data_IF_843792237563
#
_entry.id   IF_843792237563
#
_cell.length_a   1.000
_cell.length_b   1.000
_cell.length_c   1.000
_cell.angle_alpha   90.00
_cell.angle_beta   90.00
_cell.angle_gamma   90.00
#
_symmetry.space_group_name_H-M   'P 1'
#
loop_
_entity.id
_entity.type
_entity.pdbx_description
1 polymer ?
#
# COMPACT_ATOMS: atom_id res chain seq x y z
N UNK A 1 6.33 -3.58 40.94
CA UNK A 1 7.33 -4.34 39.44
C UNK A 1 6.29 -5.15 38.16
N UNK A 2 5.55 -4.87 38.07
CA UNK A 2 5.03 -5.53 36.55
C UNK A 2 6.01 -6.22 35.38
N UNK A 3 6.08 -7.42 35.59
CA UNK A 3 7.07 -8.11 34.45
C UNK A 3 5.86 -7.86 33.29
N UNK A 4 5.96 -7.54 32.54
CA UNK A 4 5.46 -7.36 31.00
C UNK A 4 5.96 -8.41 30.43
N UNK A 5 5.12 -9.50 30.35
CA UNK A 5 5.57 -11.11 29.34
C UNK A 5 5.69 -10.27 28.09
N UNK A 6 6.79 -10.17 27.68
CA UNK A 6 7.22 -9.99 26.54
C UNK A 6 6.18 -11.15 25.32
N UNK A 7 5.23 -10.49 24.83
CA UNK A 7 4.32 -11.16 24.15
C UNK A 7 5.25 -11.54 22.91
N UNK A 8 5.52 -12.75 22.99
CA UNK A 8 6.05 -13.72 21.55
C UNK A 8 5.62 -13.06 20.82
N UNK A 9 6.27 -12.92 19.25
CA UNK A 9 5.79 -12.41 18.10
C UNK A 9 4.75 -13.32 17.53
N UNK A 10 3.92 -12.81 16.65
CA UNK A 10 3.07 -13.76 16.37
C UNK A 10 3.52 -14.39 14.62
N UNK A 11 3.30 -15.39 14.78
CA UNK A 11 3.76 -16.32 13.38
C UNK A 11 3.27 -16.02 12.50
N UNK A 12 3.80 -15.54 11.06
CA UNK A 12 3.29 -15.39 9.63
C UNK A 12 1.85 -15.72 9.35
N UNK A 13 1.60 -17.36 9.67
CA UNK A 13 0.75 -18.20 9.25
C UNK A 13 -0.48 -17.96 9.87
N UNK A 14 -0.34 -17.84 11.19
CA UNK A 14 -1.36 -17.67 12.42
C UNK A 14 -2.30 -16.06 11.72
N UNK A 15 -0.97 -15.27 11.50
CA UNK A 15 -1.84 -13.77 10.87
C UNK A 15 -2.62 -14.08 9.61
N UNK A 16 -1.86 -14.91 8.84
CA UNK A 16 -2.37 -15.08 7.06
C UNK A 16 -3.99 -15.68 7.82
N UNK A 17 -4.06 -17.42 8.47
CA UNK A 17 -5.11 -17.64 8.56
C UNK A 17 -6.31 -16.63 9.41
N UNK A 18 -6.16 -16.03 10.08
CA UNK A 18 -7.07 -15.07 11.04
C UNK A 18 -7.38 -13.73 10.17
N UNK A 19 -6.89 -13.16 9.00
CA UNK A 19 -6.84 -12.47 7.86
C UNK A 19 -7.76 -12.99 6.96
N UNK A 20 -7.52 -14.89 6.13
CA UNK A 20 -8.38 -15.44 5.67
C UNK A 20 -9.77 -15.79 6.09
N UNK A 21 -9.96 -16.34 7.55
CA UNK A 21 -11.35 -15.95 8.39
C UNK A 21 -12.01 -14.62 8.55
N UNK A 22 -10.99 -13.67 8.33
CA UNK A 22 -11.93 -12.04 8.72
C UNK A 22 -12.51 -11.88 7.38
N UNK A 23 -11.69 -12.12 6.04
CA UNK A 23 -12.22 -11.79 4.69
C UNK A 23 -13.35 -12.82 4.30
N UNK A 24 -13.37 -13.86 4.74
CA UNK A 24 -14.62 -14.64 4.88
C UNK A 24 -15.82 -14.13 5.38
N UNK A 25 -15.65 -13.61 6.73
CA UNK A 25 -16.37 -13.18 7.72
C UNK A 25 -17.05 -11.68 7.17
N UNK A 26 -16.48 -11.07 6.89
CA UNK A 26 -16.82 -9.55 6.11
C UNK A 26 -16.77 -9.19 4.27
N UNK A 27 -16.93 -10.81 3.73
CA UNK A 27 -16.55 -10.85 2.26
C UNK A 27 -17.15 -9.72 2.00
N UNK A 28 -18.49 -9.53 2.37
CA UNK A 28 -19.65 -8.72 1.37
C UNK A 28 -19.03 -7.34 1.23
N UNK A 29 -18.40 -6.74 2.14
CA UNK A 29 -17.83 -5.56 2.39
C UNK A 29 -16.91 -5.16 1.70
N UNK A 30 -16.22 -6.39 2.00
CA UNK A 30 -14.74 -6.24 1.69
C UNK A 30 -14.67 -6.29 0.08
N UNK A 31 -15.45 -7.21 -0.58
CA UNK A 31 -15.39 -7.55 -2.01
C UNK A 31 -16.09 -6.08 -3.12
N UNK A 32 -17.42 -5.71 -2.08
CA UNK A 32 -18.14 -4.88 -2.94
C UNK A 32 -17.26 -3.74 -2.74
N UNK A 33 -16.39 -3.21 -1.74
CA UNK A 33 -15.51 -2.15 -1.75
C UNK A 33 -14.58 -2.23 -3.07
N UNK A 34 -13.57 -3.91 -2.77
CA UNK A 34 -12.56 -3.86 -4.09
C UNK A 34 -13.23 -4.25 -5.32
N UNK A 35 -14.51 -4.24 -5.75
CA UNK A 35 -14.70 -4.56 -7.00
C UNK A 35 -15.03 -2.94 -7.74
N UNK A 36 -14.68 -2.01 -7.03
CA UNK A 36 -14.95 -0.17 -7.47
C UNK A 36 -13.73 -0.31 -7.89
N UNK A 37 -12.18 -0.34 -7.57
CA UNK A 37 -11.36 0.30 -8.22
C UNK A 37 -10.93 -1.34 -9.46
N UNK A 38 -11.40 -2.44 -9.35
CA UNK A 38 -11.32 -3.57 -10.37
C UNK A 38 -11.82 -3.20 -11.25
N UNK A 39 -13.12 -2.59 -11.36
CA UNK A 39 -14.07 -1.83 -12.54
C UNK A 39 -12.89 -0.60 -13.17
N UNK A 40 -12.21 -0.14 -12.19
CA UNK A 40 -11.52 1.19 -13.08
C UNK A 40 -10.34 0.50 -13.94
N UNK A 41 -9.23 0.24 -13.19
CA UNK A 41 -8.50 -0.76 -13.60
C UNK A 41 -8.42 -1.91 -14.69
N UNK A 42 -9.65 -2.72 -14.98
CA UNK A 42 -10.55 -3.13 -16.04
C UNK A 42 -10.59 -2.32 -17.35
N UNK A 43 -11.36 -0.96 -17.21
CA UNK A 43 -11.28 -0.06 -18.22
C UNK A 43 -10.34 0.59 -17.95
N UNK A 44 -8.99 0.74 -18.02
CA UNK A 44 -7.95 0.95 -17.79
C UNK A 44 -7.18 0.25 -18.81
N UNK A 45 -7.17 -0.53 -18.59
CA UNK A 45 -6.36 -1.72 -19.73
C UNK A 45 -6.90 -1.85 -20.92
N UNK A 46 -8.63 -1.89 -20.79
CA UNK A 46 -9.04 -1.72 -22.65
C UNK A 46 -8.84 -0.64 -22.79
N UNK A 47 -9.30 0.47 -22.52
CA UNK A 47 -8.59 1.66 -23.43
C UNK A 47 -7.17 2.30 -23.60
N UNK A 48 -6.20 1.74 -23.05
CA UNK A 48 -4.96 1.18 -23.16
C UNK A 48 -4.55 0.54 -24.37
N UNK A 49 -5.26 -1.14 -24.42
CA UNK A 49 -5.29 -1.94 -25.60
C UNK A 49 -6.06 -0.63 -26.76
N UNK A 50 -6.91 -0.07 -26.39
CA UNK A 50 -7.50 -0.01 -27.65
C UNK A 50 -6.74 1.28 -28.14
N UNK A 51 -6.24 2.35 -27.45
CA UNK A 51 -5.15 3.14 -28.12
C UNK A 51 -3.95 2.62 -28.87
N UNK A 52 -3.28 1.67 -28.41
CA UNK A 52 -2.62 0.54 -29.10
C UNK A 52 -3.22 0.00 -30.78
N UNK A 53 -4.26 -0.53 -30.27
CA UNK A 53 -4.96 -0.68 -31.83
C UNK A 53 -4.97 0.56 -32.41
N UNK A 54 -5.49 1.78 -32.29
CA UNK A 54 -5.90 2.66 -33.30
C UNK A 54 -4.93 3.79 -33.59
N UNK A 55 -3.58 3.09 -32.87
CA UNK A 55 -2.27 3.67 -33.21
C UNK A 55 -2.09 3.78 -34.71
N UNK A 56 -2.10 5.41 -35.27
CA UNK A 56 -1.51 5.47 -37.02
C UNK A 56 -2.73 5.52 -37.74
N UNK A 57 -4.25 5.44 -36.88
CA UNK A 57 -5.41 5.13 -37.91
C UNK A 57 -5.53 6.76 -38.16
N UNK A 58 -6.10 7.66 -37.09
CA UNK A 58 -5.93 9.29 -37.18
C UNK A 58 -5.45 9.48 -35.72
N UNK A 59 -5.19 11.03 -35.79
CA UNK A 59 -4.30 11.60 -34.80
C UNK A 59 -5.36 11.84 -33.65
N UNK A 60 -6.49 12.68 -34.30
CA UNK A 60 -7.12 13.00 -33.55
C UNK A 60 -8.16 12.19 -32.54
N UNK A 61 -8.19 11.04 -32.99
CA UNK A 61 -8.76 9.95 -32.37
C UNK A 61 -8.15 8.83 -31.49
N UNK A 62 -6.68 9.22 -31.69
CA UNK A 62 -5.55 8.20 -30.68
C UNK A 62 -5.58 9.20 -29.73
N UNK A 63 -5.03 10.19 -30.14
CA UNK A 63 -5.09 12.00 -28.07
C UNK A 63 -6.17 11.68 -27.84
N UNK A 64 -7.24 11.33 -28.14
CA UNK A 64 -8.95 11.37 -27.50
C UNK A 64 -8.53 10.26 -26.63
N UNK A 65 -8.69 9.04 -27.25
CA UNK A 65 -8.30 7.84 -26.67
C UNK A 65 -7.50 7.54 -25.75
N UNK A 66 -6.13 8.31 -26.11
CA UNK A 66 -4.66 8.59 -24.73
C UNK A 66 -5.63 9.51 -23.87
N UNK A 67 -5.81 10.47 -24.06
CA UNK A 67 -6.51 11.32 -22.79
C UNK A 67 -7.61 10.58 -21.96
N UNK A 68 -8.96 9.87 -22.74
CA UNK A 68 -9.71 8.92 -21.56
C UNK A 68 -9.00 8.49 -20.94
N UNK A 69 -7.49 7.55 -21.72
CA UNK A 69 -7.00 6.10 -20.92
C UNK A 69 -6.01 6.80 -19.50
N UNK A 70 -5.47 8.44 -19.78
CA UNK A 70 -4.99 8.78 -18.51
C UNK A 70 -6.08 9.13 -17.77
N UNK A 71 -7.11 9.87 -17.43
CA UNK A 71 -8.56 10.20 -16.88
C UNK A 71 -8.76 8.63 -16.13
N UNK A 72 -8.85 7.49 -16.99
CA UNK A 72 -9.17 6.34 -15.90
C UNK A 72 -8.42 5.81 -15.49
N UNK A 73 -6.92 5.93 -15.48
CA UNK A 73 -5.90 5.05 -14.90
C UNK A 73 -6.08 6.53 -13.74
N UNK A 74 -6.12 7.36 -13.45
CA UNK A 74 -6.09 8.13 -12.67
C UNK A 74 -7.20 7.66 -11.45
N UNK A 75 -8.38 7.73 -11.79
CA UNK A 75 -9.59 7.47 -11.50
C UNK A 75 -9.65 5.90 -10.60
N UNK A 76 -8.81 5.17 -11.39
CA UNK A 76 -8.72 3.35 -10.96
C UNK A 76 -7.43 3.80 -9.92
N UNK A 77 -6.22 4.98 -9.93
CA UNK A 77 -5.48 4.78 -9.08
C UNK A 77 -5.99 5.61 -7.52
N UNK A 78 -6.66 6.47 -7.73
CA UNK A 78 -7.84 7.27 -6.94
C UNK A 78 -8.71 6.06 -6.00
N UNK A 79 -9.20 5.34 -6.59
CA UNK A 79 -10.61 4.58 -6.32
C UNK A 79 -9.65 3.49 -5.41
N UNK A 80 -8.32 2.75 -5.87
CA UNK A 80 -7.41 2.20 -5.49
C UNK A 80 -6.89 2.28 -3.90
N UNK A 81 -6.43 3.63 -3.52
CA UNK A 81 -6.22 4.14 -2.14
C UNK A 81 -7.15 4.34 -1.69
N UNK A 82 -8.46 4.76 -1.67
CA UNK A 82 -9.56 4.98 -1.29
C UNK A 82 -9.98 3.54 -0.51
N UNK A 83 -10.43 2.29 -1.48
CA UNK A 83 -10.87 1.49 -0.67
C UNK A 83 -9.28 0.44 -0.15
N UNK A 84 -8.31 0.91 0.05
CA UNK A 84 -7.34 0.81 0.99
C UNK A 84 -7.68 0.87 2.54
N UNK A 85 -7.51 2.84 2.28
CA UNK A 85 -8.10 3.18 3.49
C UNK A 85 -9.56 2.70 3.90
N UNK A 86 -10.34 2.53 3.10
CA UNK A 86 -11.56 2.29 4.01
C UNK A 86 -11.70 0.66 4.18
N UNK A 87 -11.34 -0.05 3.79
CA UNK A 87 -10.86 -1.30 4.16
C UNK A 87 -10.46 -1.09 5.69
N UNK A 88 -8.99 -0.89 5.89
CA UNK A 88 -8.41 -1.05 7.05
C UNK A 88 -9.46 -0.04 7.95
N UNK A 89 -10.36 1.15 8.20
CA UNK A 89 -10.80 2.04 8.94
C UNK A 89 -12.12 1.28 8.72
N UNK A 90 -13.07 0.42 8.55
CA UNK A 90 -13.78 -0.70 8.18
C UNK A 90 -13.31 -2.00 9.64
N UNK A 91 -12.08 -2.40 8.75
CA UNK A 91 -11.40 -3.58 9.91
C UNK A 91 -11.70 -2.86 11.85
N UNK A 92 -11.10 -1.97 12.14
CA UNK A 92 -11.17 -0.76 13.10
C UNK A 92 -12.37 -0.78 13.60
N UNK A 93 -13.27 -0.31 12.77
CA UNK A 93 -14.31 0.61 13.66
C UNK A 93 -15.54 -0.82 13.41
N UNK A 94 -15.32 -1.80 12.61
CA UNK A 94 -16.33 -2.46 11.79
C UNK A 94 -17.96 -1.88 11.62
N UNK A 95 -18.14 -1.09 11.06
CA UNK A 95 -18.89 -0.07 10.82
C UNK A 95 -19.01 0.43 9.45
N UNK A 96 -20.73 0.44 9.13
CA UNK A 96 -20.33 1.50 7.63
C UNK A 96 -21.33 0.23 6.75
N UNK A 97 -21.94 0.24 5.56
CA UNK A 97 -21.80 -0.12 4.47
C UNK A 97 -20.56 -0.34 3.46
N UNK A 98 -20.94 -0.71 2.09
CA UNK A 98 -19.63 -0.52 1.08
C UNK A 98 -19.69 1.04 0.50
N UNK A 99 -20.75 2.03 0.56
CA UNK A 99 -20.90 3.06 0.37
C UNK A 99 -19.78 3.89 1.38
N UNK A 100 -20.04 3.84 2.89
CA UNK A 100 -19.79 4.84 3.84
C UNK A 100 -18.18 4.35 3.79
N UNK A 101 -17.84 2.84 3.76
CA UNK A 101 -16.42 2.93 3.57
C UNK A 101 -15.36 3.56 2.53
N UNK A 102 -15.97 3.38 1.34
CA UNK A 102 -15.36 4.23 -0.30
C UNK A 102 -15.35 5.77 0.14
N UNK A 103 -16.31 6.51 0.77
CA UNK A 103 -16.74 7.55 0.86
C UNK A 103 -15.53 7.91 2.47
N UNK A 104 -15.40 7.41 3.09
CA UNK A 104 -14.53 7.52 4.52
C UNK A 104 -12.99 7.71 3.68
N UNK A 105 -12.86 6.62 2.93
CA UNK A 105 -11.27 6.62 1.98
C UNK A 105 -10.82 7.48 1.20
N UNK A 106 -12.16 7.97 0.56
CA UNK A 106 -12.38 9.20 -0.87
C UNK A 106 -11.79 10.74 0.06
N UNK A 107 -12.22 10.43 1.40
CA UNK A 107 -12.33 11.82 2.34
C UNK A 107 -11.08 11.76 3.13
N UNK A 108 -10.19 10.67 3.38
CA UNK A 108 -8.61 10.31 4.04
C UNK A 108 -7.70 10.41 2.66
N UNK A 109 -8.05 10.38 1.87
CA UNK A 109 -7.11 10.06 -0.04
C UNK A 109 -6.26 11.22 0.07
N UNK A 110 -6.70 12.69 0.36
CA UNK A 110 -5.44 14.04 0.24
C UNK A 110 -4.73 13.67 0.93
N UNK A 111 -4.83 13.31 2.65
CA UNK A 111 -3.97 13.13 3.51
C UNK A 111 -3.19 12.19 3.74
N UNK A 112 -3.15 10.87 2.66
CA UNK A 112 -2.78 9.58 2.35
C UNK A 112 -1.81 10.00 1.20
N UNK A 113 -2.16 10.75 0.38
CA UNK A 113 -0.96 11.07 -1.01
C UNK A 113 0.17 12.12 -0.26
N UNK A 114 -0.32 13.14 0.55
CA UNK A 114 0.81 13.89 1.49
C UNK A 114 1.47 12.65 2.17
N UNK A 115 1.04 11.59 2.95
CA UNK A 115 1.95 10.88 3.79
C UNK A 115 2.82 9.74 3.00
N UNK A 116 2.25 9.36 1.61
CA UNK A 116 3.56 8.95 1.03
C UNK A 116 4.12 9.55 0.16
N UNK A 117 3.68 10.94 -0.40
CA UNK A 117 4.75 11.84 -0.85
C UNK A 117 5.91 12.04 -0.10
N UNK A 118 5.85 12.34 1.70
CA UNK A 118 6.62 12.52 2.54
C UNK A 118 7.59 11.45 2.48
N UNK A 119 6.56 10.26 2.71
CA UNK A 119 7.59 8.57 2.39
C UNK A 119 8.44 8.88 1.30
N UNK A 120 8.28 8.97 0.18
CA UNK A 120 8.62 9.51 -0.95
C UNK A 120 10.12 9.85 -1.02
N UNK A 121 9.91 11.20 -0.41
CA UNK A 121 10.82 12.18 0.04
C UNK A 121 12.06 11.42 0.77
N UNK A 122 11.61 10.93 1.91
CA UNK A 122 12.70 9.90 3.07
C UNK A 122 13.57 8.98 2.12
N UNK A 123 12.37 7.73 1.47
CA UNK A 123 13.61 6.57 0.77
C UNK A 123 14.07 7.40 -0.39
N UNK A 124 14.15 8.20 -1.32
CA UNK A 124 14.53 9.23 -2.04
C UNK A 124 16.09 9.80 -2.08
N UNK A 125 15.86 10.30 -0.81
CA UNK A 125 17.11 10.57 0.15
C UNK A 125 17.76 9.50 0.66
N UNK A 126 17.40 8.60 0.93
CA UNK A 126 17.87 7.67 1.58
C UNK A 126 18.62 6.25 0.29
N UNK A 127 18.68 6.51 -0.78
CA UNK A 127 18.84 5.71 -1.91
C UNK A 127 20.00 6.01 -2.36
N UNK A 128 21.09 7.17 -2.37
CA UNK A 128 22.37 7.49 -2.28
C UNK A 128 23.21 6.77 -1.06
N UNK A 129 22.59 5.96 -0.47
CA UNK A 129 23.12 6.09 1.06
C UNK A 129 23.16 4.14 0.47
N UNK A 130 23.75 3.69 -0.05
CA UNK A 130 23.85 2.17 -0.82
C UNK A 130 22.14 1.33 -0.24
N UNK A 131 21.23 1.88 -0.58
CA UNK A 131 19.98 1.22 -0.93
C UNK A 131 19.63 0.89 0.25
N UNK A 132 19.83 0.33 1.11
CA UNK A 132 20.10 -0.64 2.61
C UNK A 132 19.11 0.50 3.50
N UNK A 133 19.32 1.65 3.49
CA UNK A 133 18.47 2.67 4.22
C UNK A 133 17.27 3.05 4.13
N UNK A 134 17.04 3.04 2.50
CA UNK A 134 15.65 3.26 1.88
C UNK A 134 14.51 1.53 1.93
N UNK A 135 15.31 0.63 1.99
CA UNK A 135 14.26 -0.23 2.03
C UNK A 135 13.98 -0.19 4.00
N UNK A 136 14.92 -0.18 4.86
CA UNK A 136 14.75 0.19 5.92
C UNK A 136 13.34 1.02 6.42
N UNK A 137 13.87 1.85 5.85
CA UNK A 137 13.03 3.50 5.33
C UNK A 137 11.15 3.07 5.21
N UNK A 138 11.47 2.11 3.79
CA UNK A 138 10.09 1.93 3.74
C UNK A 138 9.03 0.61 4.65
N UNK A 139 9.72 -0.21 5.11
CA UNK A 139 9.42 -1.02 6.00
C UNK A 139 8.79 -0.46 7.34
N UNK A 140 9.84 0.75 7.61
CA UNK A 140 9.32 1.47 9.06
C UNK A 140 8.24 2.86 8.51
N UNK A 141 7.95 3.12 7.80
CA UNK A 141 6.93 3.91 7.59
C UNK A 141 5.79 3.37 6.49
N UNK A 142 5.66 1.93 6.24
CA UNK A 142 4.41 0.92 5.94
C UNK A 142 3.30 1.03 6.83
N UNK A 143 3.30 1.24 7.79
CA UNK A 143 2.23 1.59 8.84
C UNK A 143 1.60 2.80 8.68
N UNK A 144 2.37 3.77 8.52
CA UNK A 144 1.73 5.04 8.09
C UNK A 144 0.18 5.42 7.95
N UNK A 145 -0.23 4.44 6.74
CA UNK A 145 -1.73 4.73 6.59
C UNK A 145 -2.51 3.57 6.69
N UNK A 146 -2.21 3.00 7.83
CA UNK A 146 -3.08 2.24 8.93
C UNK A 146 -3.50 3.28 10.01
N UNK A 147 -2.21 3.91 10.43
CA UNK A 147 -2.10 5.07 11.36
C UNK A 147 -3.17 6.39 10.69
N UNK A 148 -3.29 6.70 9.72
CA UNK A 148 -4.21 7.11 8.95
C UNK A 148 -6.02 6.61 9.83
N UNK A 149 -5.44 5.45 8.66
CA UNK A 149 -7.11 5.17 8.57
C UNK A 149 -7.94 4.59 9.94
N UNK A 150 -6.67 4.13 10.72
CA UNK A 150 -7.38 3.71 12.02
C UNK A 150 -7.53 4.75 13.28
N UNK A 151 -6.76 5.44 13.34
CA UNK A 151 -6.33 6.50 14.47
C UNK A 151 -6.33 8.25 14.00
N UNK A 152 -6.90 8.08 12.90
CA UNK A 152 -7.06 9.81 12.16
C UNK A 152 -5.74 10.45 12.66
N UNK A 153 -4.61 9.64 12.52
CA UNK A 153 -3.00 10.60 12.33
C UNK A 153 -2.98 11.06 11.38
N UNK A 154 -2.13 12.40 11.27
CA UNK A 154 -1.99 12.71 9.77
C UNK A 154 -0.94 13.44 9.57
N UNK A 155 -0.25 13.45 8.93
CA UNK A 155 1.16 13.91 8.09
C UNK A 155 2.26 13.27 9.17
N UNK A 156 2.78 14.13 9.39
CA UNK A 156 4.16 13.58 10.28
C UNK A 156 4.24 13.20 11.78
N UNK A 157 2.54 13.06 12.22
CA UNK A 157 2.19 12.49 13.16
C UNK A 157 1.98 10.98 12.62
N UNK A 158 1.33 10.31 11.67
CA UNK A 158 1.00 9.44 11.24
C UNK A 158 2.49 8.45 11.02
N UNK A 159 3.27 9.45 10.39
CA UNK A 159 4.80 8.35 10.11
C UNK A 159 5.51 8.75 12.01
N UNK A 160 5.37 9.29 12.49
CA UNK A 160 6.11 9.09 14.08
C UNK A 160 5.59 8.27 14.65
N UNK A 161 4.09 7.52 14.51
CA UNK A 161 3.31 6.35 15.02
C UNK A 161 3.70 5.04 14.18
N UNK A 162 4.39 5.36 13.05
CA UNK A 162 4.39 4.08 12.40
C UNK A 162 6.03 3.89 12.97
N UNK A 163 6.80 5.19 13.27
CA UNK A 163 8.27 4.88 13.78
C UNK A 163 8.05 4.25 15.47
N UNK A 164 7.51 5.11 15.84
CA UNK A 164 6.90 4.35 17.36
C UNK A 164 6.91 2.90 17.51
N UNK A 165 5.87 2.67 16.32
CA UNK A 165 5.49 0.76 16.27
C UNK A 165 6.67 0.19 15.82
N UNK A 166 7.70 0.37 15.16
CA UNK A 166 8.43 -0.49 14.41
C UNK A 166 10.10 -0.31 15.26
N UNK A 167 10.21 1.03 15.65
CA UNK A 167 11.36 1.18 16.99
C UNK A 167 12.07 -0.16 18.09
N UNK A 168 12.79 -0.37 17.80
CA UNK A 168 13.39 -1.88 18.73
C UNK A 168 12.94 -3.44 18.05
N UNK A 169 12.55 -3.18 16.58
CA UNK A 169 11.82 -4.58 16.52
C UNK A 169 11.96 -4.45 14.55
N UNK A 170 12.35 -3.54 13.97
CA UNK A 170 12.77 -3.24 12.78
C UNK A 170 13.03 -4.62 12.38
N UNK A 171 14.25 -5.08 12.53
CA UNK A 171 14.60 -6.38 11.70
C UNK A 171 13.40 -7.66 11.88
N UNK A 172 12.75 -7.97 13.11
CA UNK A 172 11.43 -8.79 13.09
C UNK A 172 10.25 -8.23 11.83
N UNK A 173 10.40 -6.62 11.88
CA UNK A 173 9.25 -6.28 10.71
C UNK A 173 9.36 -6.87 9.62
N UNK A 174 10.98 -6.63 9.34
CA UNK A 174 11.82 -6.69 7.88
C UNK A 174 11.18 -8.61 7.11
N UNK A 175 11.55 -9.31 8.95
CA UNK A 175 11.46 -10.29 8.44
C UNK A 175 10.11 -11.47 8.29
N UNK A 176 8.92 -10.40 8.85
CA UNK A 176 7.43 -10.56 8.78
C UNK A 176 7.40 -10.38 7.05
N UNK A 177 7.32 -9.28 6.16
CA UNK A 177 7.28 -8.96 5.46
C UNK A 177 7.72 -9.46 4.39
N UNK A 178 9.41 -9.79 4.34
CA UNK A 178 9.82 -11.08 3.69
C UNK A 178 9.25 -12.16 3.51
N UNK A 179 8.21 -12.61 4.16
CA UNK A 179 8.13 -14.15 4.77
C UNK A 179 6.61 -13.50 4.33
N UNK A 180 6.11 -13.00 4.29
CA UNK A 180 4.42 -12.54 3.55
C UNK A 180 4.59 -12.67 1.73
N UNK A 181 5.61 -11.49 1.74
CA UNK A 181 6.43 -11.16 0.06
C UNK A 181 6.45 -12.51 -0.47
N UNK A 182 7.23 -13.47 0.09
CA UNK A 182 7.80 -14.26 -0.49
C UNK A 182 6.04 -15.82 -0.76
N UNK A 183 5.60 -15.50 0.38
CA UNK A 183 3.87 -16.27 -0.21
C UNK A 183 3.40 -15.55 -1.27
N UNK A 184 3.16 -14.34 -1.20
CA UNK A 184 2.35 -13.86 -2.57
C UNK A 184 2.89 -13.78 -3.77
N UNK A 185 4.62 -13.79 -3.68
CA UNK A 185 5.24 -14.19 -4.86
C UNK A 185 5.05 -15.43 -4.93
N UNK A 186 4.96 -16.62 -4.19
CA UNK A 186 4.68 -17.69 -4.71
C UNK A 186 3.09 -17.82 -4.72
N UNK A 187 2.28 -17.59 -4.46
CA UNK A 187 1.02 -17.54 -5.03
C UNK A 187 0.68 -16.78 -6.37
N UNK A 188 1.04 -16.15 -7.11
CA UNK A 188 1.58 -14.93 -7.86
C UNK A 188 2.42 -15.98 -9.43
N UNK A 189 2.96 -16.18 -9.05
CA UNK A 189 3.76 -17.84 -9.77
C UNK A 189 2.84 -19.11 -9.95
N UNK A 190 2.32 -19.67 -9.28
CA UNK A 190 0.99 -20.65 -9.32
C UNK A 190 0.09 -20.13 -10.04
N UNK A 191 -0.36 -18.30 -10.38
CA UNK A 191 -1.61 -18.15 -11.11
C UNK A 191 -0.55 -17.54 -12.70
N UNK A 192 0.47 -17.45 -12.94
CA UNK A 192 1.06 -17.46 -13.77
C UNK A 192 1.23 -18.79 -14.57
N UNK A 193 1.92 -19.80 -13.46
CA UNK A 193 1.77 -21.15 -14.29
C UNK A 193 0.28 -21.69 -15.06
N UNK A 194 -0.83 -21.40 -14.21
CA UNK A 194 -2.26 -21.54 -14.61
C UNK A 194 -2.39 -20.44 -15.63
N UNK A 195 -2.15 -19.55 -16.04
CA UNK A 195 -2.38 -18.41 -16.92
C UNK A 195 -1.22 -19.17 -18.20
N UNK A 196 -0.19 -19.90 -17.96
CA UNK A 196 0.93 -20.63 -19.50
C UNK A 196 -0.55 -21.21 -19.93
N UNK A 197 -1.14 -22.01 -19.15
CA UNK A 197 -2.19 -23.29 -20.35
C UNK A 197 -2.93 -22.47 -20.87
N UNK A 198 -3.41 -21.19 -20.77
CA UNK A 198 -4.25 -20.15 -21.40
C UNK A 198 -3.61 -19.57 -22.52
N UNK A 199 -2.25 -19.19 -22.57
CA UNK A 199 -1.31 -18.57 -23.31
C UNK A 199 -1.40 -19.13 -24.56
N UNK A 200 -1.29 -20.59 -24.47
CA UNK A 200 -1.89 -21.10 -26.11
C UNK A 200 -2.98 -21.18 -26.93
N UNK A 201 -3.78 -20.26 -26.12
CA UNK A 201 -5.39 -19.85 -27.31
C UNK A 201 -4.97 -18.43 -27.32
N UNK A 202 -5.76 -18.08 -28.87
CA UNK A 202 -5.95 -16.86 -29.20
C UNK A 202 -6.68 -15.86 -28.28
N UNK A 203 -5.63 -14.91 -27.64
CA UNK A 203 -5.64 -14.02 -26.78
C UNK A 203 -5.32 -14.27 -25.00
N UNK A 204 -4.56 -15.15 -25.28
CA UNK A 204 -4.14 -15.65 -23.69
C UNK A 204 -4.06 -14.50 -23.09
N UNK A 205 -2.64 -13.74 -23.84
CA UNK A 205 -1.95 -12.85 -22.82
C UNK A 205 -3.03 -12.10 -22.37
N UNK A 206 -4.00 -11.04 -23.20
CA UNK A 206 -5.03 -10.33 -22.37
C UNK A 206 -6.53 -11.07 -21.48
N UNK A 207 -6.27 -12.36 -21.59
CA UNK A 207 -7.18 -13.24 -20.89
C UNK A 207 -6.37 -13.44 -19.59
N UNK A 208 -5.12 -13.63 -19.88
CA UNK A 208 -4.08 -13.55 -18.58
C UNK A 208 -4.27 -12.05 -17.74
N UNK A 209 -3.84 -11.47 -18.06
CA UNK A 209 -3.71 -9.71 -17.57
C UNK A 209 -4.96 -9.76 -16.35
N UNK A 210 -6.71 -10.41 -17.26
CA UNK A 210 -7.65 -10.07 -16.64
C UNK A 210 -7.60 -11.00 -15.15
N UNK A 211 -7.11 -12.32 -15.56
CA UNK A 211 -7.18 -12.93 -14.45
C UNK A 211 -6.47 -12.47 -13.29
N UNK A 212 -5.26 -12.20 -13.44
CA UNK A 212 -4.32 -11.53 -12.89
C UNK A 212 -4.73 -10.38 -12.37
N UNK A 213 -5.32 -9.40 -12.29
CA UNK A 213 -6.23 -8.07 -11.91
C UNK A 213 -7.43 -8.55 -11.04
N UNK A 214 -8.24 -9.75 -11.69
CA UNK A 214 -9.08 -10.03 -10.94
C UNK A 214 -8.69 -10.51 -9.21
N UNK A 215 -7.84 -11.57 -9.56
CA UNK A 215 -7.04 -12.26 -8.18
C UNK A 215 -6.48 -11.28 -7.40
N UNK A 216 -5.97 -10.27 -7.83
CA UNK A 216 -5.28 -9.37 -6.89
C UNK A 216 -6.04 -8.46 -6.47
N UNK A 217 -6.91 -7.91 -7.05
CA UNK A 217 -7.85 -6.68 -6.58
C UNK A 217 -9.16 -7.38 -5.36
N UNK A 218 -9.49 -8.56 -6.18
CA UNK A 218 -10.48 -9.47 -4.90
C UNK A 218 -10.13 -10.47 -3.74
N UNK A 219 -8.52 -10.60 -4.19
CA UNK A 219 -7.79 -11.89 -3.06
C UNK A 219 -6.99 -11.24 -2.27
N UNK A 220 -5.40 -10.78 -3.07
CA UNK A 220 -4.61 -11.02 -2.48
C UNK A 220 -4.12 -9.18 -2.27
N UNK A 221 -5.08 -8.55 -2.49
CA UNK A 221 -4.73 -6.88 -1.60
C UNK A 221 -5.58 -7.11 -0.52
N UNK A 222 -6.72 -7.39 -0.57
CA UNK A 222 -7.65 -7.21 0.68
C UNK A 222 -7.37 -8.28 1.43
N UNK A 223 -6.32 -9.85 1.34
CA UNK A 223 -6.10 -10.31 3.00
C UNK A 223 -4.64 -9.62 2.98
N UNK A 224 -4.01 -9.20 2.49
CA UNK A 224 -2.44 -8.46 3.16
C UNK A 224 -3.05 -6.71 3.64
N UNK A 225 -3.88 -6.31 3.51
CA UNK A 225 -4.73 -5.42 3.81
C UNK A 225 -5.36 -5.71 5.62
N UNK A 226 -5.58 -6.88 5.47
CA UNK A 226 -5.87 -7.09 6.72
C UNK A 226 -4.85 -7.90 7.60
N UNK A 227 -4.15 -8.72 6.85
CA UNK A 227 -2.45 -8.89 7.60
C UNK A 227 -2.25 -7.78 8.38
N UNK A 228 -1.76 -6.46 7.56
CA UNK A 228 -1.13 -5.79 7.49
C UNK A 228 -1.90 -5.36 8.98
N UNK A 229 -3.13 -4.83 9.30
CA UNK A 229 -4.32 -4.62 10.04
C UNK A 229 -3.91 -5.34 11.77
N UNK A 230 -4.29 -6.59 11.43
CA UNK A 230 -3.79 -7.29 12.53
C UNK A 230 -1.89 -7.27 13.01
N UNK A 231 -1.28 -7.58 12.51
CA UNK A 231 -0.07 -6.90 12.57
C UNK A 231 0.41 -5.37 12.88
N UNK A 232 -0.39 -4.43 12.80
CA UNK A 232 -0.42 -3.25 13.35
C UNK A 232 -1.00 -3.29 14.86
N UNK A 233 -2.18 -3.92 14.65
CA UNK A 233 -2.43 -4.13 16.20
C UNK A 233 -1.76 -4.69 17.42
N UNK A 234 -1.21 -5.78 16.38
CA UNK A 234 0.24 -6.35 17.48
C UNK A 234 1.42 -5.48 18.12
N UNK A 235 2.34 -4.65 16.49
CA UNK A 235 2.88 -4.09 17.18
C UNK A 235 2.37 -2.83 18.14
N UNK A 236 1.40 -2.31 18.53
CA UNK A 236 0.58 -1.45 19.36
C UNK A 236 0.53 -2.24 20.31
N UNK A 237 -0.19 -3.26 20.74
CA UNK A 237 -0.58 -3.86 21.79
C UNK A 237 0.66 -3.94 22.80
N UNK A 238 1.64 -4.01 22.12
CA UNK A 238 3.28 -4.27 22.48
C UNK A 238 3.61 -3.39 23.21
N UNK A 239 3.17 -2.11 22.83
CA UNK A 239 3.81 -0.55 23.12
C UNK A 239 2.85 -0.18 23.87
N UNK A 240 3.66 1.07 24.81
CA UNK A 240 2.99 2.10 25.44
C UNK A 240 1.93 2.71 24.83
N UNK A 241 0.88 3.67 25.14
CA UNK A 241 0.16 4.16 24.34
C UNK A 241 0.87 5.34 23.49
N UNK A 242 0.55 5.81 22.44
CA UNK A 242 1.09 6.70 21.93
C UNK A 242 0.48 8.31 22.19
N UNK A 243 1.19 8.80 23.47
CA UNK A 243 0.39 9.84 23.97
C UNK A 243 1.18 11.10 23.63
N UNK A 244 0.39 12.59 22.94
CA UNK A 244 1.00 13.79 22.94
C UNK A 244 2.86 13.75 22.86
N UNK A 245 3.02 13.59 24.24
CA UNK A 245 4.83 14.11 24.78
C UNK A 245 5.52 13.08 23.86
N UNK A 246 4.87 11.39 23.23
CA UNK A 246 5.75 10.94 22.79
C UNK A 246 5.75 11.12 21.30
N UNK A 247 4.33 11.39 20.87
CA UNK A 247 3.92 12.26 19.78
C UNK A 247 5.23 12.99 19.31
N UNK A 248 5.28 14.03 20.20
CA UNK A 248 6.04 15.13 19.70
C UNK A 248 7.59 15.14 19.32
N UNK A 249 8.08 13.82 20.23
CA UNK A 249 9.24 13.15 20.15
C UNK A 249 9.41 12.85 18.76
N UNK A 250 8.66 12.02 18.48
CA UNK A 250 8.49 10.97 17.19
C UNK A 250 8.17 12.34 15.87
N UNK A 251 7.54 12.96 16.36
CA UNK A 251 7.62 14.06 15.01
C UNK A 251 8.46 14.61 14.70
N UNK A 252 9.64 15.15 15.46
CA UNK A 252 10.61 15.88 15.51
C UNK A 252 12.08 14.40 14.97
N UNK A 253 11.82 13.71 15.88
CA UNK A 253 12.96 12.28 14.75
C UNK A 253 12.30 12.29 13.01
N UNK A 254 11.02 11.99 12.85
CA UNK A 254 10.56 12.23 11.01
C UNK A 254 10.87 13.64 10.69
N UNK A 255 10.87 14.63 11.12
CA UNK A 255 11.48 16.08 10.67
C UNK A 255 12.91 15.69 10.44
N UNK A 256 13.91 15.26 11.49
CA UNK A 256 15.46 15.16 10.66
C UNK A 256 15.15 14.36 9.89
N UNK A 257 14.80 13.17 9.92
CA UNK A 257 14.83 12.43 8.91
C UNK A 257 14.69 13.23 6.88
N UNK A 258 13.52 13.81 6.93
CA UNK A 258 13.11 14.54 6.30
C UNK A 258 14.29 15.67 5.54
N UNK A 259 14.60 16.76 6.55
CA UNK A 259 15.49 17.29 6.40
C UNK A 259 16.72 16.89 5.75
N UNK A 260 16.98 15.75 6.64
CA UNK A 260 18.46 14.97 5.97
C UNK A 260 18.45 14.13 4.47
N UNK A 261 17.09 13.74 4.30
CA UNK A 261 16.91 12.91 3.24
C UNK A 261 16.89 14.89 1.90
N UNK A 262 16.44 15.44 2.41
CA UNK A 262 15.99 16.49 1.36
C UNK A 262 17.57 17.36 1.01
N UNK A 263 18.84 17.62 1.97
CA UNK A 263 19.65 17.73 1.98
C UNK A 263 20.29 16.74 0.94
N UNK A 264 20.82 15.48 1.37
CA UNK A 264 21.27 14.68 0.21
C UNK A 264 20.74 14.49 -1.50
N UNK A 265 19.43 15.14 -1.69
CA UNK A 265 19.09 15.10 -2.88
C UNK A 265 19.56 16.22 -3.66
N UNK A 266 19.65 17.31 -2.53
CA UNK A 266 19.93 18.85 -3.18
C UNK A 266 21.46 18.74 -3.21
N UNK A 267 22.08 17.87 -2.48
CA UNK A 267 23.42 17.51 -2.68
C UNK A 267 23.96 16.76 -4.09
N UNK A 268 22.64 15.50 -4.05
CA UNK A 268 23.39 14.69 -5.39
C UNK A 268 23.01 15.45 -7.00
N UNK A 269 21.47 16.63 -6.70
CA UNK A 269 21.66 17.46 -7.76
C UNK A 269 22.30 18.15 -8.13
N UNK A 270 22.52 18.75 -7.08
CA UNK A 270 24.21 19.71 -7.45
C UNK A 270 25.45 19.46 -7.90
N UNK A 271 25.60 18.30 -7.54
CA UNK A 271 27.23 17.31 -8.09
C UNK A 271 26.45 16.59 -9.33
N UNK A 272 25.24 16.00 -9.91
CA UNK A 272 25.04 16.23 -11.24
C UNK A 272 25.04 17.06 -12.09
N UNK A 273 24.66 18.77 -11.75
CA UNK A 273 24.75 19.78 -12.32
C UNK A 273 26.28 20.01 -12.40
N UNK A 274 26.99 19.91 -11.76
CA UNK A 274 28.60 20.46 -12.03
C UNK A 274 29.27 19.10 -12.73
N UNK A 275 28.99 18.02 -13.09
CA UNK A 275 29.70 16.83 -13.85
C UNK A 275 28.97 17.34 -15.09
N UNK A 276 27.75 17.53 -15.36
CA UNK A 276 27.21 18.33 -16.78
C UNK A 276 27.91 19.50 -17.72
#
# INVERSE_FOLDING_TARGET
MHTHKEKEFPKVISLIQKSIETYKKDYRVILGVSLIPLIFSILSVTFDALSKAIKGVNIGIEMLVVAISIVITILASITQLSMQIGILSYLKHKRGDIKHVMEHGLKLFLPAILITLLIAVIILGAIPLLFLPAIIASFVFSFSIISLAQDGKRNLSALGQSLYMVEGRVVKVIWNYLILGFIVVLASLLCIFFSIGVFIMPYGETLSMFLWMIIQHLFIMPVSLIYAHYFAGFLRDTKSEFLPEIEMVYRRKVKNYLYIAVGIIVIVAVSALVII
#
